data_IF_493366002322
#
_entry.id   IF_493366002322
#
_cell.length_a   1.000
_cell.length_b   1.000
_cell.length_c   1.000
_cell.angle_alpha   90.00
_cell.angle_beta   90.00
_cell.angle_gamma   90.00
#
_symmetry.space_group_name_H-M   'P 1'
#
loop_
_entity.id
_entity.type
_entity.pdbx_description
1 polymer ?
#
# COMPACT_ATOMS: atom_id res chain seq x y z
N UNK A 1 -3.12 21.62 -12.66
CA UNK A 1 -2.92 22.60 -11.64
C UNK A 1 -1.08 22.73 -11.79
N UNK A 2 -0.19 23.79 -11.87
CA UNK A 2 0.95 23.66 -12.24
C UNK A 2 1.46 23.86 -11.15
N UNK A 3 2.10 22.03 -10.42
CA UNK A 3 2.29 22.34 -9.22
C UNK A 3 4.07 22.04 -9.30
N UNK A 4 4.56 23.33 -9.21
CA UNK A 4 6.21 23.53 -9.02
C UNK A 4 6.69 22.78 -7.74
N UNK A 5 7.26 21.41 -7.73
CA UNK A 5 7.81 21.02 -6.78
C UNK A 5 9.29 20.93 -6.70
N UNK A 6 10.23 20.78 -5.45
CA UNK A 6 11.40 21.17 -5.48
C UNK A 6 12.03 19.86 -5.98
N UNK A 7 12.82 20.08 -6.56
CA UNK A 7 13.56 18.26 -7.28
C UNK A 7 14.21 17.87 -5.85
N UNK A 8 13.83 16.07 -6.54
CA UNK A 8 14.10 15.19 -5.88
C UNK A 8 15.65 15.05 -5.43
N UNK A 9 16.20 15.28 -4.04
CA UNK A 9 17.30 15.11 -3.39
C UNK A 9 18.00 13.41 -3.35
N UNK A 10 16.73 13.07 -2.93
CA UNK A 10 17.03 11.80 -2.87
C UNK A 10 16.21 10.50 -3.54
N UNK A 11 16.59 10.30 -5.05
CA UNK A 11 15.93 9.23 -6.22
C UNK A 11 16.47 8.03 -5.61
N UNK A 12 17.06 7.27 -4.35
CA UNK A 12 17.09 5.62 -4.20
C UNK A 12 16.02 5.16 -4.54
N UNK A 13 14.99 5.57 -4.26
CA UNK A 13 13.73 4.35 -4.02
C UNK A 13 13.05 4.43 -5.40
N UNK A 14 13.07 5.39 -6.45
CA UNK A 14 12.70 5.20 -7.82
C UNK A 14 13.57 4.64 -8.01
N UNK A 15 14.86 4.84 -8.63
CA UNK A 15 15.62 4.04 -9.30
C UNK A 15 15.25 2.41 -9.11
N UNK A 16 15.78 1.97 -7.62
CA UNK A 16 15.67 0.45 -6.99
C UNK A 16 14.29 0.18 -8.12
N UNK A 17 13.17 1.14 -7.42
CA UNK A 17 11.74 0.47 -8.08
C UNK A 17 11.91 -0.29 -9.72
N UNK A 18 12.75 1.05 -10.22
CA UNK A 18 12.61 0.88 -11.92
C UNK A 18 13.95 -0.24 -12.58
N UNK A 19 14.65 -1.02 -11.05
CA UNK A 19 15.11 -1.83 -11.35
C UNK A 19 16.61 -1.55 -11.46
N UNK A 20 17.11 -0.31 -11.65
CA UNK A 20 18.17 -0.04 -11.71
C UNK A 20 19.03 -0.74 -10.43
N UNK A 21 20.46 -0.17 -10.58
CA UNK A 21 21.69 -0.72 -9.87
C UNK A 21 21.50 0.43 -8.73
N UNK A 22 21.60 0.39 -7.41
CA UNK A 22 21.70 1.04 -6.37
C UNK A 22 23.17 1.07 -5.27
N UNK A 23 23.20 2.23 -4.76
CA UNK A 23 24.39 1.78 -3.90
C UNK A 23 24.02 1.07 -2.43
N UNK A 24 22.50 0.99 -1.91
CA UNK A 24 22.03 0.14 -0.93
C UNK A 24 21.08 0.08 -1.69
N UNK A 25 20.24 -0.95 -1.03
CA UNK A 25 19.04 -1.29 -0.99
C UNK A 25 18.12 0.28 0.13
N UNK A 26 17.05 0.92 -1.23
CA UNK A 26 16.64 1.69 -0.34
C UNK A 26 15.28 1.09 0.86
N UNK A 27 15.07 1.63 1.52
CA UNK A 27 14.26 1.28 3.00
C UNK A 27 13.12 2.63 3.27
N UNK A 28 11.91 1.67 2.97
CA UNK A 28 10.94 2.61 3.92
C UNK A 28 10.27 1.12 4.60
N UNK A 29 8.84 1.45 5.44
CA UNK A 29 8.36 0.58 6.47
C UNK A 29 6.58 1.03 6.03
N UNK A 30 5.70 -0.14 6.04
CA UNK A 30 4.31 0.30 5.60
C UNK A 30 4.15 0.40 6.99
N UNK A 31 3.05 1.66 7.54
CA UNK A 31 2.74 1.83 8.77
C UNK A 31 3.20 2.80 9.30
N UNK A 32 4.58 3.56 8.41
CA UNK A 32 5.76 4.15 9.09
C UNK A 32 5.08 5.31 10.10
N UNK A 33 4.45 5.91 9.73
CA UNK A 33 3.25 7.07 10.14
C UNK A 33 2.23 6.33 10.76
N UNK A 34 2.32 6.53 12.31
CA UNK A 34 0.95 5.94 13.18
C UNK A 34 1.81 5.55 14.32
N UNK A 35 0.51 5.09 15.08
CA UNK A 35 -0.03 4.74 17.00
C UNK A 35 1.28 4.28 17.57
N UNK A 36 2.30 4.16 17.24
CA UNK A 36 3.59 3.73 17.67
C UNK A 36 4.51 4.54 18.03
N UNK A 37 4.39 6.13 17.37
CA UNK A 37 4.88 7.53 17.76
C UNK A 37 4.19 7.97 18.53
N UNK A 38 5.22 8.71 19.45
CA UNK A 38 4.58 9.45 19.91
C UNK A 38 3.88 10.98 19.45
N UNK A 39 4.70 11.48 19.11
CA UNK A 39 4.44 12.42 18.01
C UNK A 39 3.39 12.13 17.26
N UNK A 40 2.85 11.11 16.90
CA UNK A 40 1.34 11.12 16.03
C UNK A 40 -0.17 11.21 17.65
N UNK A 41 0.26 10.97 18.30
CA UNK A 41 -0.96 10.79 19.45
C UNK A 41 -1.15 12.43 19.67
N UNK A 42 -0.20 13.30 19.42
CA UNK A 42 0.32 14.91 20.03
C UNK A 42 -0.68 15.84 18.79
N UNK A 43 -0.19 14.93 17.10
CA UNK A 43 -1.36 15.84 16.25
C UNK A 43 -2.28 15.13 15.72
N UNK A 44 -2.66 14.06 16.57
CA UNK A 44 -4.38 13.85 16.11
C UNK A 44 -5.27 14.34 17.21
N UNK A 45 -4.47 14.42 18.67
CA UNK A 45 -5.03 15.15 19.31
C UNK A 45 -6.62 14.64 19.54
N UNK A 46 -7.75 15.03 19.95
CA UNK A 46 -9.03 14.07 19.85
C UNK A 46 -9.84 13.54 18.45
N UNK A 47 -9.03 14.19 17.38
CA UNK A 47 -9.46 13.40 16.26
C UNK A 47 -9.76 11.85 15.88
N UNK A 48 -11.07 11.91 15.73
CA UNK A 48 -10.50 10.17 14.89
C UNK A 48 -9.78 9.85 14.17
N UNK A 49 -9.85 8.64 13.04
CA UNK A 49 -8.87 8.11 12.52
C UNK A 49 -9.40 8.99 10.86
N UNK A 50 -10.97 9.02 10.66
CA UNK A 50 -11.11 9.66 9.32
C UNK A 50 -11.50 10.95 9.28
N UNK A 51 -11.54 11.61 10.63
CA UNK A 51 -11.00 12.63 10.62
C UNK A 51 -9.16 13.20 10.21
N UNK A 52 -8.29 12.78 10.96
CA UNK A 52 -7.08 13.31 10.48
C UNK A 52 -6.70 12.88 8.96
N UNK A 53 -7.30 11.63 8.39
CA UNK A 53 -7.37 11.44 6.73
C UNK A 53 -8.11 12.45 6.22
N UNK A 54 -9.11 13.64 6.37
CA UNK A 54 -9.71 14.23 5.94
C UNK A 54 -9.49 15.78 5.79
N UNK A 55 -8.63 15.71 7.12
CA UNK A 55 -7.38 17.05 7.23
C UNK A 55 -6.09 17.23 6.65
N UNK A 56 -6.17 17.85 5.57
CA UNK A 56 -4.60 17.81 4.85
C UNK A 56 -3.45 18.50 5.62
N UNK A 57 -3.89 18.77 6.23
CA UNK A 57 -2.23 19.49 7.51
C UNK A 57 -2.43 18.47 8.23
N UNK A 58 -2.90 18.00 8.93
CA UNK A 58 -2.86 16.77 9.77
C UNK A 58 -2.41 15.61 9.07
N UNK A 59 -2.87 15.01 8.27
CA UNK A 59 -2.34 14.09 7.21
C UNK A 59 -0.63 14.34 6.51
N UNK A 60 -1.02 15.55 5.96
CA UNK A 60 0.41 15.80 5.73
C UNK A 60 1.58 15.86 7.10
N UNK A 61 0.82 16.07 8.17
CA UNK A 61 2.24 16.41 9.62
C UNK A 61 2.44 14.99 9.74
N UNK A 62 1.07 14.24 9.98
CA UNK A 62 1.77 12.55 10.62
C UNK A 62 2.59 11.74 9.36
N UNK A 63 2.46 12.34 7.76
CA UNK A 63 2.91 11.80 6.97
C UNK A 63 4.91 12.17 6.70
N UNK A 64 4.82 13.61 7.64
CA UNK A 64 6.44 13.74 7.45
C UNK A 64 7.10 13.09 9.29
N UNK A 65 6.32 12.70 10.25
CA UNK A 65 6.97 12.57 11.42
C UNK A 65 8.18 11.45 11.23
N UNK A 66 7.50 10.37 10.28
CA UNK A 66 9.00 9.44 10.60
C UNK A 66 9.78 10.01 9.76
N UNK A 67 9.40 10.70 8.32
CA UNK A 67 10.68 11.53 8.28
C UNK A 67 11.77 11.94 8.56
N UNK A 68 11.21 12.42 9.58
CA UNK A 68 11.70 13.38 10.67
C UNK A 68 12.09 12.90 11.79
N UNK A 69 11.63 12.20 12.07
CA UNK A 69 12.41 11.26 13.55
C UNK A 69 13.34 10.30 13.04
N UNK A 70 13.41 9.52 11.86
CA UNK A 70 14.37 8.53 11.41
C UNK A 70 15.31 9.45 10.19
N UNK A 71 15.31 10.66 10.28
CA UNK A 71 16.24 11.52 9.22
C UNK A 71 18.02 10.66 8.60
N UNK A 72 17.85 10.63 7.09
CA UNK A 72 18.72 10.02 7.00
C UNK A 72 18.89 8.62 6.78
N UNK A 73 17.80 7.56 7.38
CA UNK A 73 17.66 6.41 7.46
C UNK A 73 16.44 6.34 6.61
N UNK A 74 15.87 7.03 6.02
CA UNK A 74 13.96 6.46 5.00
C UNK A 74 14.65 7.11 3.68
N UNK A 75 13.89 6.44 2.90
CA UNK A 75 14.13 6.87 1.91
C UNK A 75 13.02 7.00 0.55
N UNK A 76 11.63 6.80 1.71
CA UNK A 76 10.62 7.37 1.18
C UNK A 76 9.46 7.77 2.52
N UNK A 77 8.75 8.45 1.87
CA UNK A 77 7.38 8.73 2.73
C UNK A 77 5.93 8.11 1.91
N UNK A 78 5.00 7.31 3.09
CA UNK A 78 4.03 7.08 1.94
C UNK A 78 3.06 8.45 2.85
N UNK A 79 1.95 8.56 1.99
CA UNK A 79 0.80 9.57 2.47
C UNK A 79 -0.28 9.15 3.47
N UNK A 80 -0.47 9.79 4.39
CA UNK A 80 -1.20 9.00 5.77
C UNK A 80 -2.99 9.11 5.41
N UNK A 81 -3.24 7.97 4.91
CA UNK A 81 -4.63 8.24 4.36
C UNK A 81 -4.59 6.49 4.63
N UNK A 82 -6.47 6.23 4.34
CA UNK A 82 -7.13 5.09 4.15
C UNK A 82 -7.14 4.59 2.83
N UNK A 83 -7.14 2.87 2.53
CA UNK A 83 -7.59 1.78 1.43
C UNK A 83 -9.68 2.27 0.97
N UNK A 84 -10.17 2.82 2.41
CA UNK A 84 -11.61 2.63 2.56
C UNK A 84 -12.45 3.98 2.04
N UNK A 85 -11.48 5.27 1.60
CA UNK A 85 -11.95 6.14 0.81
C UNK A 85 -12.58 5.89 -0.26
N UNK A 86 -12.19 4.42 -1.09
CA UNK A 86 -12.96 4.19 -2.32
C UNK A 86 -14.73 3.60 -2.10
N UNK A 87 -14.39 2.95 -1.05
CA UNK A 87 -16.27 2.67 -0.71
C UNK A 87 -16.55 3.70 -0.17
N UNK A 88 -16.17 4.67 0.42
CA UNK A 88 -16.36 6.12 0.91
C UNK A 88 -17.69 6.70 -0.61
N UNK A 89 -16.59 6.94 -1.25
CA UNK A 89 -16.64 7.79 -2.53
C UNK A 89 -17.90 6.79 -3.36
N UNK A 90 -17.64 5.26 -3.14
CA UNK A 90 -19.15 4.70 -4.13
C UNK A 90 -20.33 4.97 -3.24
N UNK A 91 -20.10 5.57 -1.91
CA UNK A 91 -21.50 5.95 -1.47
C UNK A 91 -21.49 4.89 0.07
N UNK A 92 -21.02 4.19 0.24
CA UNK A 92 -20.95 3.25 1.57
C UNK A 92 -19.98 4.01 2.89
N UNK A 93 -21.06 4.13 4.02
CA UNK A 93 -20.64 4.79 5.33
C UNK A 93 -19.67 3.82 5.88
N UNK A 94 -18.11 4.75 6.63
CA UNK A 94 -17.47 3.68 7.02
C UNK A 94 -16.92 4.39 8.38
N UNK A 95 -17.08 3.99 9.39
CA UNK A 95 -17.11 4.14 10.84
C UNK A 95 -15.78 3.95 11.25
N UNK A 96 -15.11 4.47 12.27
CA UNK A 96 -13.90 3.65 13.52
C UNK A 96 -14.53 3.41 14.46
N UNK A 97 -14.64 2.11 14.81
CA UNK A 97 -15.32 1.90 16.05
C UNK A 97 -14.06 1.18 17.03
N UNK A 98 -13.69 1.81 18.43
CA UNK A 98 -12.77 1.83 18.96
C UNK A 98 -12.63 0.19 19.01
N UNK A 99 -11.08 -0.26 19.13
CA UNK A 99 -10.67 -1.54 19.20
C UNK A 99 -11.41 -2.87 17.98
N UNK A 100 -12.22 -2.03 17.13
CA UNK A 100 -12.28 -2.79 16.33
C UNK A 100 -12.19 -2.68 14.90
N UNK A 101 -11.70 -1.26 15.08
CA UNK A 101 -11.19 -0.64 13.58
C UNK A 101 -12.87 -0.28 12.46
N UNK A 102 -12.09 -0.34 11.25
CA UNK A 102 -13.11 -0.08 10.23
C UNK A 102 -14.51 -0.36 10.04
N UNK A 103 -15.49 -0.30 10.27
CA UNK A 103 -16.76 -0.61 10.34
C UNK A 103 -17.68 0.04 9.33
N UNK A 104 -18.01 -1.12 8.67
CA UNK A 104 -19.54 -0.72 7.47
C UNK A 104 -21.03 -0.66 8.43
N UNK A 105 -21.72 0.13 8.75
CA UNK A 105 -22.64 -0.26 9.51
C UNK A 105 -23.83 -0.62 8.62
N UNK A 106 -23.88 -0.48 7.35
CA UNK A 106 -24.74 -1.41 6.38
C UNK A 106 -24.02 -1.87 5.24
N UNK A 107 -23.33 -3.30 5.29
CA UNK A 107 -22.40 -3.76 4.44
C UNK A 107 -23.55 -4.50 3.25
N UNK A 108 -22.69 -4.75 2.42
CA UNK A 108 -23.71 -5.33 1.05
C UNK A 108 -23.65 -6.79 1.38
N UNK A 109 -25.32 -6.83 1.73
CA UNK A 109 -25.65 -8.07 2.13
C UNK A 109 -25.70 -9.47 1.04
N UNK A 110 -26.70 -8.71 -0.34
CA UNK A 110 -26.86 -9.81 -1.22
C UNK A 110 -26.83 -8.78 -2.18
N UNK A 111 -26.70 -8.92 -3.78
CA UNK A 111 -27.19 -8.36 -5.10
C UNK A 111 -28.67 -8.27 -5.52
N UNK A 112 -29.41 -8.48 -4.33
CA UNK A 112 -30.72 -8.23 -4.80
C UNK A 112 -31.32 -7.21 -3.61
N UNK A 113 -30.86 -6.58 -2.74
CA UNK A 113 -30.99 -5.91 -2.34
C UNK A 113 -31.12 -4.36 -2.36
N UNK A 114 -31.26 -4.26 -3.87
CA UNK A 114 -30.63 -2.31 -4.09
C UNK A 114 -29.72 -1.54 -3.94
N UNK A 115 -28.94 -2.10 -2.20
CA UNK A 115 -28.12 -1.13 -2.22
C UNK A 115 -26.96 -1.21 -2.90
N UNK A 116 -26.65 -2.81 -3.69
CA UNK A 116 -25.81 -3.38 -4.21
C UNK A 116 -25.78 -2.03 -5.59
N UNK A 117 -27.26 -2.52 -6.73
CA UNK A 117 -27.21 -1.58 -7.55
C UNK A 117 -26.69 0.01 -7.54
N UNK A 118 -27.14 0.85 -6.13
CA UNK A 118 -26.87 2.22 -6.20
C UNK A 118 -25.62 2.42 -6.02
N UNK A 119 -24.56 1.27 -5.22
CA UNK A 119 -23.30 1.29 -5.49
C UNK A 119 -22.21 1.12 -6.74
N UNK A 120 -22.95 -0.05 -7.02
CA UNK A 120 -22.30 -0.41 -8.48
C UNK A 120 -22.68 0.66 -9.79
N UNK A 121 -23.53 1.22 -9.53
CA UNK A 121 -24.35 2.22 -10.79
C UNK A 121 -23.87 4.16 -9.89
N UNK A 122 -23.27 4.19 -8.77
CA UNK A 122 -23.18 5.44 -8.64
C UNK A 122 -21.69 6.42 -9.46
N UNK A 123 -22.15 7.07 -10.01
CA UNK A 123 -20.91 7.88 -10.87
C UNK A 123 -19.90 8.63 -9.52
N UNK A 124 -19.18 8.01 -9.76
CA UNK A 124 -18.09 8.60 -8.19
C UNK A 124 -16.68 9.56 -9.18
N UNK A 125 -17.41 10.57 -8.62
CA UNK A 125 -16.55 11.69 -9.21
C UNK A 125 -14.78 11.90 -8.05
N UNK A 126 -13.88 10.97 -8.37
CA UNK A 126 -12.83 10.46 -7.39
C UNK A 126 -12.45 11.98 -7.14
N UNK A 127 -12.38 13.04 -8.15
CA UNK A 127 -11.21 14.41 -8.22
C UNK A 127 -12.38 15.44 -7.35
N UNK A 128 -13.28 15.17 -6.84
CA UNK A 128 -14.87 16.04 -5.81
C UNK A 128 -14.51 15.00 -4.58
N UNK A 129 -14.89 14.14 -4.94
CA UNK A 129 -15.39 13.07 -3.67
C UNK A 129 -14.14 12.62 -2.60
N UNK A 130 -12.91 13.12 -3.15
CA UNK A 130 -11.54 12.33 -2.54
C UNK A 130 -10.43 13.25 -2.41
N UNK A 131 -10.72 14.45 -2.78
CA UNK A 131 -9.88 16.07 -3.05
C UNK A 131 -8.99 16.53 -1.57
N UNK A 132 -9.44 16.00 -0.16
CA UNK A 132 -8.80 16.21 0.65
C UNK A 132 -7.72 15.06 0.57
N UNK A 133 -7.33 14.31 -0.05
CA UNK A 133 -5.93 13.22 0.14
C UNK A 133 -5.40 13.75 -1.33
N UNK A 134 -5.71 14.21 -2.20
CA UNK A 134 -5.04 15.05 -3.38
C UNK A 134 -4.08 16.37 -2.61
N UNK A 135 -5.12 17.38 -1.64
CA UNK A 135 -4.38 18.43 -0.94
C UNK A 135 -3.43 17.87 -0.26
N UNK A 136 -3.68 16.96 0.41
CA UNK A 136 -3.12 16.23 1.49
C UNK A 136 -1.44 15.91 0.35
N UNK A 137 -1.33 15.23 -0.28
CA UNK A 137 -0.26 14.58 -1.05
C UNK A 137 0.62 15.80 -1.73
N UNK A 138 -0.18 16.96 -2.16
CA UNK A 138 0.13 18.00 -2.64
C UNK A 138 1.08 19.00 -2.01
N UNK A 139 0.18 18.87 -0.52
CA UNK A 139 0.61 19.58 0.64
C UNK A 139 1.91 18.99 1.19
N UNK A 140 2.11 17.68 1.52
CA UNK A 140 2.93 16.94 1.53
C UNK A 140 3.93 17.22 0.59
N UNK A 141 4.21 17.13 -0.20
CA UNK A 141 5.35 17.49 -1.26
C UNK A 141 5.97 18.19 -1.53
N UNK A 142 5.01 19.40 -0.97
CA UNK A 142 5.91 20.88 -0.53
C UNK A 142 6.93 20.97 0.55
N UNK A 143 5.86 20.46 1.69
CA UNK A 143 6.80 20.04 2.73
C UNK A 143 7.99 19.19 2.72
N UNK A 144 8.08 18.26 2.06
CA UNK A 144 9.31 17.14 2.41
C UNK A 144 9.96 18.27 1.33
N UNK A 145 10.06 19.15 0.57
CA UNK A 145 11.17 19.97 0.41
C UNK A 145 11.87 18.52 -0.93
N UNK A 146 11.83 17.84 -1.69
CA UNK A 146 12.87 17.26 -2.31
C UNK A 146 13.66 15.98 -1.19
N UNK A 147 13.43 15.84 0.10
CA UNK A 147 13.75 14.86 0.70
C UNK A 147 14.00 13.24 0.61
N UNK A 148 12.79 13.15 0.23
CA UNK A 148 12.52 11.75 -0.16
C UNK A 148 11.43 11.56 -1.28
N UNK A 149 11.38 10.79 -1.93
CA UNK A 149 9.49 10.64 -2.83
C UNK A 149 8.73 10.27 -1.95
N UNK A 150 6.70 10.47 -2.08
CA UNK A 150 5.96 10.45 -1.71
C UNK A 150 5.66 9.26 -2.74
N UNK A 151 5.34 8.18 -1.22
CA UNK A 151 3.95 7.38 -2.34
C UNK A 151 2.40 7.20 -1.97
N UNK A 152 2.06 7.58 -2.80
CA UNK A 152 0.44 7.09 -3.22
C UNK A 152 0.01 5.79 -3.02
N UNK A 153 -1.56 5.32 -2.78
CA UNK A 153 -1.77 4.24 -2.81
C UNK A 153 -3.11 4.05 -3.07
N UNK A 154 -3.83 2.71 -3.10
CA UNK A 154 -4.92 2.38 -2.90
C UNK A 154 -5.32 0.69 -2.23
N UNK A 155 -6.36 0.47 -2.33
CA UNK A 155 -6.45 -0.82 -1.44
C UNK A 155 -6.85 -1.50 -2.67
N UNK A 156 -6.51 -3.05 -2.83
CA UNK A 156 -7.17 -3.50 -3.94
C UNK A 156 -8.25 -4.09 -4.03
N UNK A 157 -8.81 -4.78 -5.69
CA UNK A 157 -10.41 -4.84 -5.29
C UNK A 157 -10.80 -5.72 -4.41
N UNK A 158 -10.06 -6.88 -4.89
CA UNK A 158 -10.63 -7.45 -3.73
C UNK A 158 -10.55 -7.79 -2.37
N UNK A 159 -9.74 -6.72 -1.74
CA UNK A 159 -9.48 -6.51 -0.44
C UNK A 159 -10.74 -5.46 -0.29
N UNK A 160 -10.87 -4.36 -1.12
CA UNK A 160 -12.23 -3.55 -0.56
C UNK A 160 -13.54 -3.93 -0.87
N UNK A 161 -13.48 -5.14 -1.81
CA UNK A 161 -14.89 -5.95 -1.90
C UNK A 161 -15.15 -6.53 -0.84
N UNK A 162 -13.90 -7.26 -0.38
CA UNK A 162 -14.26 -8.11 1.31
C UNK A 162 -14.75 -7.19 2.18
N UNK A 163 -14.52 -6.28 2.65
CA UNK A 163 -14.58 -4.91 3.51
C UNK A 163 -16.07 -4.33 3.18
N UNK A 164 -16.19 -3.79 1.84
CA UNK A 164 -17.82 -3.70 1.85
C UNK A 164 -18.81 -4.94 2.13
N UNK A 165 -18.46 -5.96 1.85
CA UNK A 165 -19.50 -6.92 2.16
C UNK A 165 -19.28 -8.27 3.26
N UNK A 166 -18.40 -8.12 4.18
CA UNK A 166 -18.10 -8.36 5.51
C UNK A 166 -18.26 -7.27 6.56
N UNK A 167 -18.67 -5.85 6.03
CA UNK A 167 -18.88 -5.21 7.26
C UNK A 167 -18.15 -4.74 8.16
N UNK A 168 -16.19 -5.46 7.71
CA UNK A 168 -15.18 -4.94 8.40
C UNK A 168 -13.93 -6.03 8.88
N UNK A 169 -13.38 -6.30 9.77
CA UNK A 169 -12.48 -6.96 9.92
C UNK A 169 -13.06 -8.29 10.56
N UNK A 170 -12.50 -9.59 9.43
CA UNK A 170 -13.48 -10.92 10.19
C UNK A 170 -12.04 -12.17 9.87
N UNK A 171 -12.23 -12.73 10.60
CA UNK A 171 -11.53 -14.66 10.50
C UNK A 171 -11.82 -15.54 9.43
N UNK A 172 -12.72 -15.37 9.08
CA UNK A 172 -13.81 -16.39 8.30
C UNK A 172 -14.20 -16.18 6.90
N UNK A 173 -14.04 -14.55 6.43
CA UNK A 173 -14.58 -14.24 5.34
C UNK A 173 -15.90 -14.83 4.57
N UNK A 174 -16.84 -15.25 5.47
CA UNK A 174 -18.14 -15.99 5.36
C UNK A 174 -18.81 -15.23 3.98
N UNK A 175 -18.78 -14.05 4.54
CA UNK A 175 -19.86 -13.10 3.11
C UNK A 175 -19.09 -13.07 2.37
N UNK A 176 -17.61 -13.03 1.73
CA UNK A 176 -17.10 -12.75 1.06
C UNK A 176 -17.12 -14.43 -0.25
N UNK A 177 -16.88 -15.55 1.02
CA UNK A 177 -17.00 -16.33 0.08
C UNK A 177 -18.29 -16.54 -0.54
N UNK A 178 -19.19 -16.53 0.34
CA UNK A 178 -20.42 -16.59 -0.57
C UNK A 178 -20.63 -15.67 -1.45
N UNK A 179 -20.43 -14.79 -1.56
CA UNK A 179 -20.51 -13.78 -2.36
C UNK A 179 -20.05 -14.48 -3.96
N UNK A 180 -18.44 -14.74 -3.99
CA UNK A 180 -17.96 -15.39 -5.06
C UNK A 180 -18.38 -16.73 -5.35
N UNK A 181 -18.99 -17.32 -4.46
CA UNK A 181 -19.34 -18.78 -5.18
C UNK A 181 -21.22 -18.83 -5.24
N UNK A 182 -21.88 -18.08 -4.87
CA UNK A 182 -23.22 -17.86 -5.18
C UNK A 182 -23.83 -16.91 -6.11
N UNK A 183 -22.96 -15.48 -6.31
CA UNK A 183 -23.30 -14.21 -7.03
C UNK A 183 -21.89 -13.73 -7.91
N UNK A 184 -21.31 -14.80 -8.35
CA UNK A 184 -19.73 -14.76 -9.14
C UNK A 184 -20.00 -13.66 -10.49
N UNK A 185 -20.94 -13.60 -10.85
CA UNK A 185 -21.01 -12.67 -12.28
C UNK A 185 -21.18 -10.62 -11.62
N UNK A 186 -22.14 -10.69 -10.68
CA UNK A 186 -22.43 -9.54 -9.80
C UNK A 186 -20.86 -9.17 -8.90
N UNK A 187 -20.50 -10.50 -8.18
CA UNK A 187 -18.79 -10.07 -7.56
C UNK A 187 -17.90 -9.23 -8.56
N UNK A 188 -18.27 -9.89 -9.83
CA UNK A 188 -16.93 -9.89 -11.10
C UNK A 188 -17.37 -8.31 -11.68
N UNK A 189 -18.56 -7.74 -11.12
CA UNK A 189 -19.13 -6.38 -11.63
C UNK A 189 -18.82 -5.97 -11.10
N UNK A 190 -18.59 -6.24 -9.17
CA UNK A 190 -18.58 -5.11 -8.43
C UNK A 190 -16.96 -4.62 -8.65
N UNK A 191 -16.23 -5.66 -8.24
CA UNK A 191 -14.81 -6.08 -8.65
C UNK A 191 -13.94 -5.00 -9.72
N UNK A 192 -14.79 -4.78 -11.20
CA UNK A 192 -14.76 -4.02 -12.08
C UNK A 192 -14.65 -2.74 -11.68
N UNK A 193 -16.11 -2.38 -11.02
CA UNK A 193 -16.43 -1.00 -11.10
C UNK A 193 -14.91 -0.12 -9.99
N UNK A 194 -15.00 -1.50 -9.08
CA UNK A 194 -13.76 -1.24 -7.90
C UNK A 194 -12.35 -0.66 -8.58
N UNK A 195 -11.92 -1.48 -9.50
CA UNK A 195 -11.17 -1.41 -10.36
C UNK A 195 -10.47 0.03 -11.33
N UNK A 196 -11.50 0.23 -11.60
CA UNK A 196 -11.62 1.02 -12.27
C UNK A 196 -11.77 2.52 -11.41
N UNK A 197 -12.08 2.57 -10.64
CA UNK A 197 -12.17 3.91 -9.46
C UNK A 197 -10.49 3.77 -9.09
N UNK A 198 -10.58 2.82 -8.44
CA UNK A 198 -8.83 2.67 -8.30
C UNK A 198 -7.41 3.06 -9.52
N UNK A 199 -8.20 3.03 -10.40
CA UNK A 199 -6.89 3.28 -11.72
C UNK A 199 -7.04 5.17 -11.34
N UNK A 200 -8.89 5.45 -11.75
CA UNK A 200 -9.02 7.12 -11.83
C UNK A 200 -8.07 7.31 -9.84
N UNK A 201 -8.26 7.09 -9.15
CA UNK A 201 -7.92 7.58 -7.83
C UNK A 201 -6.25 7.72 -7.68
N UNK A 202 -5.53 6.61 -8.34
CA UNK A 202 -3.80 6.39 -8.47
C UNK A 202 -4.02 7.34 -9.30
N UNK A 203 -4.55 7.46 -10.82
CA UNK A 203 -3.48 8.77 -11.70
C UNK A 203 -3.85 10.63 -10.95
N UNK A 204 -5.07 10.43 -9.96
CA UNK A 204 -5.22 11.42 -9.98
C UNK A 204 -4.02 11.78 -8.36
N UNK A 205 -3.64 10.73 -7.67
CA UNK A 205 -2.50 11.25 -6.83
C UNK A 205 -1.51 11.41 -7.34
N UNK A 206 -1.03 11.25 -8.22
CA UNK A 206 0.29 10.88 -9.10
C UNK A 206 0.22 12.48 -9.74
N UNK A 207 -0.75 12.96 -9.98
CA UNK A 207 -1.37 14.46 -10.76
C UNK A 207 -1.13 15.16 -9.02
N UNK A 208 -1.55 14.79 -8.17
CA UNK A 208 -1.45 15.19 -6.64
C UNK A 208 0.27 16.02 -6.70
N UNK A 209 1.04 14.75 -7.08
CA UNK A 209 2.35 14.68 -6.96
C UNK A 209 3.19 13.48 -6.22
N UNK A 210 2.40 12.66 -6.16
CA UNK A 210 2.91 10.98 -5.76
C UNK A 210 3.41 10.51 -6.91
N UNK A 211 5.15 10.02 -6.52
CA UNK A 211 6.07 9.74 -6.91
C UNK A 211 6.02 8.13 -7.46
N UNK A 212 5.50 7.26 -7.04
CA UNK A 212 5.69 5.48 -7.06
C UNK A 212 3.77 5.80 -6.33
N UNK A 213 3.34 4.42 -6.66
CA UNK A 213 2.10 4.19 -6.24
C UNK A 213 1.97 2.84 -6.05
N UNK A 214 0.95 2.58 -4.63
CA UNK A 214 0.79 1.14 -4.55
C UNK A 214 -0.35 0.23 -4.13
N UNK A 215 -0.69 -0.80 -4.48
CA UNK A 215 -1.87 -1.13 -4.09
C UNK A 215 -2.04 -2.14 -3.53
N UNK A 216 -2.75 -2.26 -2.29
CA UNK A 216 -2.75 -3.21 -1.05
C UNK A 216 -3.64 -4.45 -1.24
N UNK A 217 -3.47 -5.86 -2.01
CA UNK A 217 -3.94 -6.79 -1.41
C UNK A 217 -4.13 -7.28 -0.50
N UNK A 218 -4.37 -7.42 1.00
CA UNK A 218 -4.40 -7.30 2.38
C UNK A 218 -4.89 -9.05 2.56
N UNK A 219 -5.55 -9.19 1.63
CA UNK A 219 -7.02 -10.47 2.24
C UNK A 219 -6.62 -10.87 0.94
N UNK A 220 -5.65 -11.12 -0.07
CA UNK A 220 -5.30 -12.00 -0.98
C UNK A 220 -4.91 -13.50 -0.64
N UNK A 221 -4.40 -13.87 0.51
CA UNK A 221 -4.36 -15.13 0.72
C UNK A 221 -5.53 -15.92 1.41
N UNK A 222 -6.34 -15.05 1.36
CA UNK A 222 -7.87 -16.02 1.82
C UNK A 222 -8.51 -16.37 0.64
N UNK A 223 -7.53 -16.36 -0.63
CA UNK A 223 -8.25 -17.10 -1.80
C UNK A 223 -7.82 -18.02 -2.08
N UNK A 224 -8.21 -19.21 -2.41
CA UNK A 224 -7.61 -20.16 -3.13
C UNK A 224 -6.72 -19.92 -4.48
N UNK A 225 -6.27 -20.85 -5.06
CA UNK A 225 -5.45 -20.35 -6.37
C UNK A 225 -6.14 -20.21 -7.23
N UNK A 226 -7.48 -21.27 -7.39
CA UNK A 226 -7.77 -20.79 -8.48
C UNK A 226 -9.21 -19.37 -8.45
N UNK A 227 -9.37 -19.47 -6.60
CA UNK A 227 -10.01 -18.26 -7.13
C UNK A 227 -9.45 -16.69 -6.85
N UNK A 228 -8.41 -16.82 -6.62
CA UNK A 228 -7.04 -15.54 -6.75
C UNK A 228 -7.04 -15.44 -8.70
N UNK A 229 -7.09 -16.46 -9.20
CA UNK A 229 -7.29 -15.95 -10.72
C UNK A 229 -8.47 -15.54 -11.14
N UNK A 230 -9.47 -15.89 -10.53
CA UNK A 230 -10.95 -15.70 -11.06
C UNK A 230 -10.96 -13.94 -10.00
N UNK A 231 -11.36 -13.85 -8.90
CA UNK A 231 -11.35 -13.06 -7.99
C UNK A 231 -10.26 -11.67 -8.00
N UNK A 232 -8.90 -11.87 -7.77
CA UNK A 232 -8.17 -10.65 -7.47
C UNK A 232 -7.64 -10.86 -9.03
N UNK A 233 -6.50 -11.88 -9.68
CA UNK A 233 -5.40 -11.52 -10.23
C UNK A 233 -6.24 -10.61 -11.63
N UNK A 234 -7.50 -10.92 -12.32
CA UNK A 234 -7.41 -10.07 -13.42
C UNK A 234 -8.04 -8.62 -13.07
N UNK A 235 -8.18 -8.12 -11.69
CA UNK A 235 -8.52 -6.91 -11.18
C UNK A 235 -6.95 -6.22 -11.34
N UNK A 236 -5.92 -7.02 -10.62
CA UNK A 236 -4.69 -6.34 -10.40
C UNK A 236 -3.82 -6.07 -11.69
N UNK A 237 -4.10 -6.95 -12.60
CA UNK A 237 -4.05 -6.74 -13.30
C UNK A 237 -4.25 -5.55 -15.05
N UNK A 238 -5.74 -5.37 -14.46
CA UNK A 238 -6.42 -3.80 -15.07
C UNK A 238 -5.88 -2.87 -14.50
N UNK A 239 -5.45 -2.74 -13.11
CA UNK A 239 -5.02 -1.26 -12.72
C UNK A 239 -3.24 -1.40 -13.59
N UNK A 240 -2.62 -2.16 -13.26
CA UNK A 240 -0.99 -2.44 -13.45
C UNK A 240 -1.60 -1.89 -15.43
N UNK A 241 -2.36 -2.27 -16.14
CA UNK A 241 -2.38 -2.00 -17.49
C UNK A 241 -3.06 -0.56 -17.77
N UNK A 242 -4.19 -0.33 -17.14
CA UNK A 242 -4.91 1.15 -17.76
C UNK A 242 -4.30 2.19 -16.91
N UNK A 243 -3.96 1.78 -15.89
CA UNK A 243 -2.85 3.38 -14.83
C UNK A 243 -1.86 3.85 -15.76
N UNK A 244 -1.00 3.50 -16.53
CA UNK A 244 -0.03 4.12 -17.38
C UNK A 244 -0.57 4.89 -18.61
N UNK A 245 -1.41 4.46 -19.00
CA UNK A 245 -2.65 5.22 -20.06
C UNK A 245 -3.10 6.15 -19.56
N UNK A 246 -3.64 6.09 -18.68
CA UNK A 246 -4.22 7.02 -18.06
C UNK A 246 -3.61 8.04 -17.10
N UNK A 247 -2.39 7.70 -17.02
CA UNK A 247 -1.42 8.66 -16.82
C UNK A 247 -1.05 9.87 -18.04
N UNK A 248 -0.51 8.97 -19.01
CA UNK A 248 -0.51 9.65 -20.05
C UNK A 248 -1.62 10.53 -20.51
N UNK A 249 -3.10 10.08 -20.54
CA UNK A 249 -3.88 10.87 -21.06
C UNK A 249 -3.95 12.46 -20.20
N UNK A 250 -3.20 12.41 -19.21
CA UNK A 250 -3.30 13.12 -17.93
C UNK A 250 -1.90 14.39 -18.79
N UNK A 251 -1.24 14.13 -19.55
CA UNK A 251 0.36 14.84 -19.74
C UNK A 251 1.05 14.29 -18.41
N UNK A 252 0.83 13.13 -17.84
CA UNK A 252 1.47 12.82 -16.58
C UNK A 252 2.67 11.74 -16.98
N UNK A 253 4.08 11.93 -16.39
CA UNK A 253 5.02 10.99 -16.68
C UNK A 253 4.73 9.62 -15.90
N UNK A 254 5.16 8.33 -16.29
CA UNK A 254 4.86 6.68 -15.30
C UNK A 254 5.48 6.94 -14.44
N UNK A 255 4.64 6.04 -13.54
CA UNK A 255 5.59 6.33 -11.89
C UNK A 255 5.62 4.54 -11.96
N UNK A 256 6.59 4.31 -10.62
CA UNK A 256 6.65 2.98 -10.34
C UNK A 256 5.45 2.50 -9.89
N UNK A 257 4.74 1.00 -9.64
CA UNK A 257 4.17 0.38 -9.67
C UNK A 257 4.32 -0.61 -8.15
N UNK A 258 3.71 -1.22 -7.09
CA UNK A 258 4.21 -1.76 -6.27
C UNK A 258 2.83 -2.60 -6.35
N UNK A 259 2.49 -4.00 -6.31
CA UNK A 259 1.38 -4.39 -5.49
C UNK A 259 1.92 -5.28 -4.28
N UNK A 260 0.88 -5.56 -3.35
CA UNK A 260 1.29 -6.35 -2.29
C UNK A 260 0.10 -7.24 -1.76
N UNK A 261 -0.02 -8.16 -2.33
CA UNK A 261 -0.47 -9.82 -2.64
C UNK A 261 -0.49 -10.44 -1.17
N UNK A 262 -0.66 -10.39 -0.03
CA UNK A 262 -0.34 -10.53 1.20
C UNK A 262 -1.04 -12.06 1.55
N UNK A 263 0.02 -13.07 1.94
CA UNK A 263 -0.62 -14.29 2.28
C UNK A 263 -0.60 -15.31 0.45
N UNK A 264 -0.17 -14.51 -0.52
CA UNK A 264 -0.46 -14.98 -1.65
C UNK A 264 0.61 -15.41 -2.48
N UNK A 265 1.04 -16.21 -1.63
CA UNK A 265 2.94 -16.88 -2.20
C UNK A 265 2.48 -17.43 -2.97
N UNK A 266 2.34 -18.17 -3.30
CA UNK A 266 1.29 -19.24 -4.20
C UNK A 266 1.05 -18.83 -5.95
N UNK A 267 0.99 -17.65 -6.19
CA UNK A 267 0.61 -16.81 -6.77
C UNK A 267 1.69 -15.71 -7.21
N UNK A 268 2.68 -15.71 -6.69
CA UNK A 268 4.33 -15.09 -7.02
C UNK A 268 4.66 -15.05 -8.45
N UNK A 269 4.50 -16.11 -8.97
CA UNK A 269 5.03 -16.33 -10.27
C UNK A 269 3.92 -15.70 -11.60
N UNK A 270 2.64 -15.61 -10.98
CA UNK A 270 1.76 -15.04 -12.30
C UNK A 270 1.74 -13.01 -11.81
N UNK A 271 1.57 -12.59 -10.52
CA UNK A 271 1.98 -11.50 -9.72
C UNK A 271 3.24 -10.63 -10.46
N UNK A 272 4.29 -11.99 -10.43
CA UNK A 272 5.52 -11.15 -11.23
C UNK A 272 5.29 -10.88 -13.04
N UNK A 273 4.45 -11.25 -13.52
CA UNK A 273 3.85 -11.09 -14.91
C UNK A 273 2.75 -10.00 -15.45
N UNK A 274 2.43 -9.39 -13.91
CA UNK A 274 0.85 -7.89 -13.94
C UNK A 274 1.29 -7.41 -14.61
N UNK A 275 2.40 -6.90 -14.72
CA UNK A 275 2.83 -5.14 -15.29
C UNK A 275 3.31 -4.64 -14.00
N UNK A 276 3.46 -4.99 -12.85
CA UNK A 276 3.82 -4.09 -11.86
C UNK A 276 5.56 -3.77 -11.67
N UNK A 277 5.98 -3.07 -11.13
CA UNK A 277 7.65 -2.78 -11.20
C UNK A 277 8.22 -3.53 -10.05
N UNK A 278 7.12 -3.39 -8.92
CA UNK A 278 7.52 -3.40 -7.66
C UNK A 278 6.33 -4.96 -6.74
N UNK A 279 6.93 -6.03 -6.75
CA UNK A 279 5.89 -7.02 -5.95
C UNK A 279 6.13 -6.81 -4.11
N UNK A 280 5.44 -6.25 -3.42
CA UNK A 280 5.56 -6.45 -1.79
C UNK A 280 5.73 -8.22 -1.61
N UNK A 281 6.21 -8.36 -0.31
CA UNK A 281 6.24 -9.61 -0.22
C UNK A 281 6.25 -9.36 1.51
N UNK A 282 5.50 -10.86 2.16
CA UNK A 282 4.97 -10.67 3.52
C UNK A 282 6.02 -11.64 4.11
N UNK A 283 6.12 -11.89 5.49
CA UNK A 283 7.36 -12.71 6.08
C UNK A 283 7.26 -14.32 5.47
N UNK A 284 5.68 -14.53 5.18
CA UNK A 284 5.64 -16.08 4.67
C UNK A 284 6.89 -16.51 3.84
N UNK A 285 7.49 -15.92 3.13
CA UNK A 285 7.89 -16.11 1.43
C UNK A 285 9.47 -16.35 1.75
N UNK A 286 9.92 -17.35 1.47
CA UNK A 286 11.34 -17.01 1.53
C UNK A 286 12.15 -16.35 0.55
N UNK A 287 13.02 -15.15 0.88
CA UNK A 287 13.82 -14.79 -0.15
C UNK A 287 14.28 -15.79 -1.45
N UNK A 288 14.76 -16.44 -0.78
CA UNK A 288 15.66 -17.41 -2.28
C UNK A 288 14.71 -18.05 -2.77
N UNK A 289 13.73 -18.62 -2.89
CA UNK A 289 12.71 -19.20 -3.30
C UNK A 289 12.02 -18.50 -4.46
N UNK A 290 11.52 -16.71 -3.90
CA UNK A 290 11.00 -15.67 -4.28
C UNK A 290 12.14 -15.42 -5.71
N UNK A 291 13.62 -15.09 -5.40
CA UNK A 291 14.61 -14.91 -5.92
C UNK A 291 14.46 -15.79 -7.58
N UNK A 292 14.45 -17.08 -7.62
CA UNK A 292 14.34 -18.24 -8.31
C UNK A 292 13.19 -18.21 -9.05
N UNK A 293 11.83 -17.99 -8.31
CA UNK A 293 10.30 -17.52 -8.96
C UNK A 293 10.89 -16.32 -10.06
N UNK A 294 11.05 -15.14 -9.60
CA UNK A 294 11.26 -14.38 -10.17
C UNK A 294 12.41 -14.29 -11.87
N UNK A 295 13.18 -15.17 -11.70
CA UNK A 295 14.39 -15.53 -12.74
C UNK A 295 14.98 -14.28 -13.48
N UNK A 296 14.88 -14.21 -14.34
CA UNK A 296 15.48 -12.87 -15.04
C UNK A 296 14.30 -11.99 -15.26
N UNK A 297 13.65 -11.92 -14.82
CA UNK A 297 12.58 -10.93 -15.01
C UNK A 297 12.50 -9.16 -13.98
N UNK A 298 12.44 -8.38 -14.87
CA UNK A 298 12.60 -6.82 -14.20
C UNK A 298 11.79 -6.59 -13.11
N UNK A 299 11.30 -7.19 -11.96
CA UNK A 299 10.26 -7.00 -11.22
C UNK A 299 11.08 -7.02 -9.99
N UNK A 300 11.25 -5.90 -8.93
CA UNK A 300 12.15 -5.62 -7.97
C UNK A 300 10.85 -6.09 -6.55
N UNK A 301 11.54 -6.99 -5.65
CA UNK A 301 10.91 -7.08 -4.84
C UNK A 301 11.36 -6.50 -3.24
N UNK A 302 10.17 -6.45 -2.13
CA UNK A 302 9.83 -5.29 -1.59
C UNK A 302 9.01 -6.10 -0.15
N UNK A 303 10.30 -5.88 0.75
CA UNK A 303 9.98 -7.00 2.10
C UNK A 303 11.00 -7.12 2.91
N UNK A 304 11.14 -8.29 3.57
CA UNK A 304 9.94 -8.63 4.39
C UNK A 304 9.82 -9.40 5.51
N UNK A 305 10.45 -8.20 6.49
CA UNK A 305 11.08 -8.95 7.76
C UNK A 305 9.56 -9.00 8.44
N UNK A 306 9.13 -9.88 9.29
CA UNK A 306 8.06 -10.18 10.35
C UNK A 306 8.06 -9.26 11.29
N UNK A 307 6.45 -7.79 10.89
CA UNK A 307 6.55 -6.88 12.15
C UNK A 307 6.67 -7.34 13.43
N UNK A 308 6.58 -8.42 13.74
CA UNK A 308 6.65 -8.83 15.33
C UNK A 308 8.11 -8.96 15.89
N UNK A 309 9.20 -9.22 14.63
CA UNK A 309 10.67 -8.92 15.45
C UNK A 309 10.96 -7.64 16.11
N UNK A 310 9.84 -6.85 15.60
CA UNK A 310 10.21 -5.23 16.58
C UNK A 310 9.84 -5.04 17.91
N UNK A 311 9.31 -6.18 18.11
CA UNK A 311 8.90 -6.76 19.77
C UNK A 311 10.18 -7.12 20.50
N UNK A 312 10.74 -7.90 19.47
CA UNK A 312 11.98 -8.69 20.05
C UNK A 312 13.47 -8.10 20.55
N UNK A 313 14.38 -8.88 20.83
CA UNK A 313 15.74 -7.56 21.10
C UNK A 313 16.48 -7.10 20.00
N UNK A 314 17.35 -6.30 20.19
CA UNK A 314 18.47 -5.80 19.01
C UNK A 314 18.69 -7.01 18.16
N UNK A 315 18.74 -8.04 19.07
CA UNK A 315 20.14 -9.18 18.53
C UNK A 315 19.50 -9.88 17.52
N UNK A 316 17.53 -10.32 17.67
CA UNK A 316 17.08 -10.96 17.12
C UNK A 316 16.28 -9.79 15.73
N UNK A 317 16.52 -8.67 15.86
CA UNK A 317 16.12 -7.77 15.04
C UNK A 317 17.25 -7.80 13.92
N UNK A 318 18.33 -7.59 14.38
CA UNK A 318 19.77 -8.01 14.01
C UNK A 318 19.48 -9.18 12.79
N UNK A 319 19.80 -10.46 13.56
CA UNK A 319 19.01 -11.52 12.89
C UNK A 319 18.08 -11.67 11.92
N UNK A 320 17.07 -10.83 11.96
CA UNK A 320 16.00 -10.91 10.97
C UNK A 320 16.39 -10.20 9.75
N UNK A 321 17.48 -8.70 9.93
CA UNK A 321 17.97 -7.87 8.69
C UNK A 321 19.01 -8.91 8.40
N UNK A 322 19.99 -9.97 8.86
CA UNK A 322 20.96 -10.49 8.07
C UNK A 322 20.36 -11.24 7.01
N UNK A 323 19.18 -11.76 7.50
CA UNK A 323 18.66 -12.85 6.41
C UNK A 323 17.69 -12.64 4.94
N UNK A 324 16.95 -11.09 6.16
CA UNK A 324 16.72 -10.58 5.03
C UNK A 324 17.77 -9.96 3.48
N UNK A 325 19.17 -9.71 4.09
CA UNK A 325 19.99 -9.06 3.09
C UNK A 325 20.61 -9.96 2.51
N UNK A 326 21.15 -11.21 3.57
CA UNK A 326 21.62 -12.05 2.82
C UNK A 326 21.07 -13.34 1.59
N UNK A 327 19.36 -13.02 1.92
CA UNK A 327 18.55 -13.17 0.72
C UNK A 327 18.32 -12.50 -0.57
N UNK A 328 17.96 -11.26 -0.17
CA UNK A 328 17.56 -10.59 -1.43
C UNK A 328 18.82 -9.62 -1.84
N UNK A 329 19.54 -9.49 -0.91
CA UNK A 329 20.54 -8.46 -2.06
C UNK A 329 21.99 -8.95 -2.25
N UNK A 330 21.26 -10.43 -3.18
CA UNK A 330 22.42 -11.09 -3.44
C UNK A 330 23.33 -10.13 -4.82
N UNK A 331 22.79 -9.46 -5.57
CA UNK A 331 23.06 -8.91 -7.09
C UNK A 331 22.95 -7.62 -6.77
N UNK A 332 23.41 -7.01 -5.58
CA UNK A 332 23.08 -5.67 -5.41
C UNK A 332 21.88 -4.63 -5.80
N UNK A 333 21.33 -5.44 -6.23
CA UNK A 333 19.59 -4.85 -7.06
C UNK A 333 18.45 -5.92 -6.53
N UNK A 334 17.27 -4.84 -6.99
CA UNK A 334 15.89 -6.01 -7.00
C UNK A 334 15.24 -5.75 -6.09
N UNK A 335 16.00 -5.27 -4.52
CA UNK A 335 14.91 -5.65 -3.69
C UNK A 335 15.18 -3.52 -2.82
N UNK A 336 13.88 -3.74 -2.20
CA UNK A 336 13.45 -2.83 -1.23
C UNK A 336 13.04 -3.52 0.01
N UNK A 337 13.96 -2.50 1.09
CA UNK A 337 13.82 -3.23 2.38
C UNK A 337 12.58 -2.84 3.16
N UNK A 338 12.27 -3.41 3.49
CA UNK A 338 10.48 -2.90 4.45
C UNK A 338 10.05 -4.30 5.17
N UNK A 339 9.30 -4.19 6.21
CA UNK A 339 8.38 -5.37 6.99
C UNK A 339 7.14 -5.89 6.08
N UNK A 340 7.28 -7.07 6.25
CA UNK A 340 6.53 -7.86 5.50
C UNK A 340 4.90 -7.61 5.61
N UNK A 341 4.59 -6.66 6.57
CA UNK A 341 2.98 -6.06 6.53
C UNK A 341 3.64 -4.85 7.73
N UNK A 342 2.37 -4.10 7.77
CA UNK A 342 2.58 -2.44 8.54
C UNK A 342 2.72 -2.95 10.13
N UNK A 343 3.32 -1.68 10.62
CA UNK A 343 3.88 -1.73 11.94
C UNK A 343 2.43 -2.06 13.10
N UNK A 344 2.81 -2.35 13.86
CA UNK A 344 1.80 -2.40 15.07
C UNK A 344 2.07 -1.58 15.84
N UNK A 345 1.09 -1.29 16.94
CA UNK A 345 0.78 0.20 17.42
C UNK A 345 2.31 0.28 18.70
N UNK A 346 2.00 -1.32 19.57
CA UNK A 346 2.81 -1.16 20.39
C UNK A 346 4.17 -1.76 19.89
N UNK A 347 4.78 -1.17 18.89
CA UNK A 347 6.44 -1.42 18.58
C UNK A 347 7.19 -0.04 19.21
N UNK A 348 8.62 -0.48 19.61
CA UNK A 348 9.70 0.49 20.18
C UNK A 348 10.29 1.44 19.18
N UNK A 349 9.95 2.75 18.64
CA UNK A 349 10.60 3.59 17.72
C UNK A 349 11.75 3.29 17.71
N UNK A 350 12.54 2.80 18.80
CA UNK A 350 14.04 2.93 19.23
C UNK A 350 14.40 1.32 18.28
N UNK A 351 13.41 0.62 18.45
CA UNK A 351 13.56 -1.03 17.82
C UNK A 351 13.95 -0.64 16.36
N UNK A 352 12.40 -0.19 16.13
CA UNK A 352 12.34 0.16 14.34
C UNK A 352 13.74 0.73 14.34
N UNK A 353 14.08 2.14 14.57
CA UNK A 353 15.36 2.69 14.32
C UNK A 353 16.27 2.01 14.33
N UNK A 354 16.57 0.93 15.32
CA UNK A 354 17.41 -0.30 15.22
C UNK A 354 17.66 -1.01 13.79
N UNK A 355 16.50 -1.39 13.22
CA UNK A 355 16.31 -2.09 12.10
C UNK A 355 16.98 -1.30 10.69
N UNK A 356 16.57 -0.13 10.81
CA UNK A 356 16.91 0.85 9.69
C UNK A 356 18.79 1.33 9.80
N UNK A 357 19.07 0.66 11.06
CA UNK A 357 20.64 1.27 10.80
C UNK A 357 21.47 0.26 11.09
N UNK A 358 20.66 -1.32 10.92
CA UNK A 358 21.27 -2.48 10.93
C UNK A 358 21.37 -2.92 9.10
N UNK A 359 20.08 -2.28 8.32
CA UNK A 359 19.94 -2.26 7.29
C UNK A 359 21.60 -1.84 6.39
N UNK A 360 21.29 -0.38 6.90
CA UNK A 360 22.78 0.54 6.56
C UNK A 360 23.92 -0.64 6.75
N UNK A 361 24.05 -0.64 8.09
CA UNK A 361 25.53 -1.16 8.20
C UNK A 361 25.44 -2.72 7.14
N UNK A 362 24.67 -3.82 7.32
CA UNK A 362 24.98 -4.90 6.30
C UNK A 362 25.36 -4.36 4.57
N UNK A 363 24.74 -3.22 4.44
CA UNK A 363 24.52 -3.05 2.85
C UNK A 363 25.54 -2.01 2.52
N UNK A 364 26.27 -1.27 3.62
CA UNK A 364 27.27 -0.75 2.89
C UNK A 364 28.68 -1.28 2.43
N UNK A 365 28.96 -0.96 1.16
CA UNK A 365 30.00 -1.60 0.40
C UNK A 365 31.45 -1.04 0.64
#
# INVERSE_FOLDING_TARGET
>A
MDHSFEPLKNDLLLRAAWGQEVERPPMWVMRQAGRYLPEYHEAKGNRDFFECCRDPEVASTLTLQPVERFAGLLDAAIIFSDILVIPQAMGMEVEMVDKKGPHFPNPLKTPKDGQYDQVLNRDVQVAKELDYVYEAITLTRKKIAGRVPLIGFCGAPWTLFCYMVEGGGTKLFAHSKTWIYKYPEESKRLLSKIADICVDHLARQVEAGAQMVMVFDSWAGELSPSSFREFSEPYLSHIAQKLPSKLKSLGLDRVPMTVFPKGAWYALDSVCNLGYNVVGMDWLQDPVAALRIRGSRNVVFQGNADPGVLYGTKEAITLAVEQMVKGFWVEKKGWIANLGHGITPGVDPDNLKHFFEEIHRLTKS
#
